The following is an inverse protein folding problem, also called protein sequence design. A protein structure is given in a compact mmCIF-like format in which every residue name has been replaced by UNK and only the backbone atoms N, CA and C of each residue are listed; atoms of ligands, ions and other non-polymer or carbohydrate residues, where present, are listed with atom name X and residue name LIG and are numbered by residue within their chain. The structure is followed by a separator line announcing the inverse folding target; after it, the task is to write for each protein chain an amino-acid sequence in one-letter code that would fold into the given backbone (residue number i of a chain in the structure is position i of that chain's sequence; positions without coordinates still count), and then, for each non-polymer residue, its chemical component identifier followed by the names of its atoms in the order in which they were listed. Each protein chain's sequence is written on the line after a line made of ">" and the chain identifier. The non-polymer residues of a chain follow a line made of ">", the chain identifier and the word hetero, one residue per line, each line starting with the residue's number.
data_IF_118813667249
#
_entry.id   IF_118813667249
#
_cell.length_a   1.000
_cell.length_b   1.000
_cell.length_c   1.000
_cell.angle_alpha   90.00
_cell.angle_beta   90.00
_cell.angle_gamma   90.00
#
_symmetry.space_group_name_H-M   'P 1'
#
loop_
_entity.id
_entity.type
_entity.pdbx_description
1 polymer ?
#
# COMPACT_ATOMS: atom_id res chain seq x y z
N UNK A 1 -3.98 -13.39 6.94
CA UNK A 1 -2.41 -14.02 6.92
C UNK A 1 -2.06 -13.80 8.12
N UNK A 2 -1.52 -14.97 8.62
CA UNK A 2 -1.07 -14.75 10.18
C UNK A 2 0.60 -14.44 10.43
N UNK A 3 1.27 -15.60 9.52
CA UNK A 3 3.28 -14.96 9.39
C UNK A 3 3.19 -14.57 7.86
N UNK A 4 4.36 -13.55 8.64
CA UNK A 4 5.13 -12.98 7.08
C UNK A 4 6.53 -13.33 7.44
N UNK A 5 7.30 -14.17 6.72
CA UNK A 5 8.52 -14.37 6.38
C UNK A 5 9.35 -13.12 5.48
N UNK A 6 10.29 -12.83 6.46
CA UNK A 6 10.95 -12.42 5.92
C UNK A 6 12.60 -12.28 5.54
N UNK A 7 13.00 -12.19 4.31
CA UNK A 7 14.25 -12.26 4.45
C UNK A 7 15.09 -11.35 3.07
N UNK A 8 15.77 -10.33 3.81
CA UNK A 8 16.51 -8.86 3.01
C UNK A 8 17.73 -9.42 3.57
N UNK A 9 18.48 -9.11 1.96
CA UNK A 9 19.78 -8.70 1.84
C UNK A 9 19.94 -8.03 0.98
N UNK A 10 21.10 -6.90 1.71
CA UNK A 10 21.59 -5.38 0.70
C UNK A 10 20.51 -4.84 0.22
N UNK A 11 19.28 -4.75 1.39
CA UNK A 11 18.47 -3.93 0.44
C UNK A 11 18.47 -2.35 1.42
N UNK A 12 18.57 -1.55 0.63
CA UNK A 12 18.53 -0.09 0.98
C UNK A 12 19.59 -0.13 2.42
N UNK A 13 20.98 -0.75 2.56
CA UNK A 13 21.63 -1.05 3.49
C UNK A 13 21.57 -1.79 4.61
N UNK A 14 20.90 -2.66 4.76
CA UNK A 14 20.05 -4.15 5.56
C UNK A 14 21.19 -5.09 4.57
N UNK A 15 22.03 -4.96 5.68
CA UNK A 15 23.80 -6.31 5.38
C UNK A 15 22.48 -8.05 5.18
N UNK A 16 21.52 -8.06 6.14
CA UNK A 16 21.05 -8.94 6.10
C UNK A 16 20.10 -9.32 7.48
N UNK A 17 18.66 -9.27 6.88
CA UNK A 17 17.57 -9.73 7.80
C UNK A 17 16.74 -10.70 7.45
N UNK A 18 16.76 -12.00 8.51
CA UNK A 18 15.90 -13.24 8.09
C UNK A 18 14.56 -12.92 9.74
N UNK A 19 13.44 -12.99 9.57
CA UNK A 19 12.49 -12.87 10.56
C UNK A 19 11.08 -13.42 10.66
N UNK A 20 10.63 -13.74 11.15
CA UNK A 20 9.46 -14.28 10.74
C UNK A 20 8.02 -13.10 11.94
N UNK A 21 7.39 -12.83 10.78
CA UNK A 21 6.56 -11.50 11.71
C UNK A 21 5.07 -12.41 12.11
N UNK A 22 5.01 -12.56 13.35
CA UNK A 22 3.83 -13.42 13.72
C UNK A 22 2.54 -12.91 14.05
N UNK A 23 1.41 -12.76 13.53
CA UNK A 23 0.09 -11.67 13.63
C UNK A 23 -1.38 -12.92 14.33
N UNK A 24 -1.12 -13.98 14.28
CA UNK A 24 -1.61 -15.04 15.19
C UNK A 24 -2.28 -14.51 16.61
N UNK A 25 -1.34 -13.85 17.29
CA UNK A 25 -2.09 -13.33 18.59
C UNK A 25 -2.47 -11.53 18.45
N UNK A 26 -1.90 -11.16 17.75
CA UNK A 26 -2.12 -9.35 17.39
C UNK A 26 -1.46 -9.11 16.23
N UNK A 27 -2.70 -8.60 15.67
CA UNK A 27 -2.46 -7.75 14.35
C UNK A 27 -1.18 -6.74 14.18
N UNK A 28 -0.75 -6.39 14.96
CA UNK A 28 0.36 -5.47 14.83
C UNK A 28 2.04 -5.66 15.83
N UNK A 29 2.62 -5.60 14.86
CA UNK A 29 4.10 -5.99 15.40
C UNK A 29 5.23 -4.37 15.42
N UNK A 30 5.77 -4.09 16.21
CA UNK A 30 6.59 -3.24 16.54
C UNK A 30 8.16 -3.87 15.97
N UNK A 31 8.71 -2.92 15.10
CA UNK A 31 10.14 -3.12 15.08
C UNK A 31 11.17 -2.04 15.47
N UNK A 32 11.76 -2.61 16.39
CA UNK A 32 12.88 -1.68 17.22
C UNK A 32 14.20 -1.87 16.27
N UNK A 33 14.72 -0.79 16.27
CA UNK A 33 16.42 -1.17 15.70
C UNK A 33 16.82 0.26 15.93
N UNK A 34 18.21 0.23 16.25
CA UNK A 34 19.23 1.45 15.93
C UNK A 34 18.95 2.88 15.41
N UNK A 35 19.54 3.78 15.39
CA UNK A 35 18.82 4.90 14.47
C UNK A 35 20.01 4.45 13.10
N UNK A 36 19.71 5.38 12.16
CA UNK A 36 20.79 5.46 10.74
C UNK A 36 20.43 4.80 9.32
N UNK A 37 19.95 3.72 9.66
CA UNK A 37 19.45 2.74 8.41
C UNK A 37 18.68 1.76 8.57
N UNK A 38 18.46 0.51 9.60
CA UNK A 38 17.57 -0.26 9.17
C UNK A 38 15.93 0.12 9.07
N UNK A 39 15.32 1.08 10.55
CA UNK A 39 13.52 1.93 10.43
C UNK A 39 13.43 1.74 8.90
N UNK A 40 14.20 2.95 8.46
CA UNK A 40 13.54 3.40 7.07
C UNK A 40 13.64 2.41 6.12
N UNK A 41 15.17 2.12 6.12
CA UNK A 41 15.29 0.90 4.73
C UNK A 41 14.49 -0.16 4.90
N UNK A 42 14.03 -0.55 6.30
CA UNK A 42 12.46 -1.61 5.88
C UNK A 42 11.24 -1.16 5.42
N UNK A 43 10.92 0.26 5.40
CA UNK A 43 9.92 0.27 5.05
C UNK A 43 9.88 1.11 4.15
N UNK A 44 11.06 1.57 3.18
CA UNK A 44 11.69 1.57 1.88
C UNK A 44 11.59 0.76 0.85
N UNK A 45 12.16 -0.55 2.08
CA UNK A 45 11.60 -2.07 0.96
C UNK A 45 10.74 -2.33 0.80
N UNK A 46 9.36 -1.77 1.70
CA UNK A 46 7.99 -2.41 1.65
C UNK A 46 7.47 -1.53 0.59
N UNK A 47 8.12 -0.28 0.28
CA UNK A 47 7.88 0.62 -0.47
C UNK A 47 8.35 0.36 -2.02
N UNK A 48 8.93 -0.15 -2.30
CA UNK A 48 9.36 -0.70 -3.53
C UNK A 48 8.49 -1.72 -3.96
N UNK A 49 7.86 -2.80 -3.77
CA UNK A 49 7.07 -3.83 -3.59
C UNK A 49 5.79 -2.90 -4.00
N UNK A 50 5.28 -2.28 -2.77
CA UNK A 50 3.61 -1.49 -3.39
C UNK A 50 4.10 -0.61 -4.72
N UNK A 51 5.09 0.28 -4.92
CA UNK A 51 5.55 0.76 -6.21
C UNK A 51 5.73 -0.18 -7.19
N UNK A 52 6.23 -1.57 -7.54
CA UNK A 52 6.55 -2.42 -8.09
C UNK A 52 8.02 -1.97 -8.41
N UNK A 53 8.79 -1.38 -7.37
CA UNK A 53 10.33 -1.04 -7.82
C UNK A 53 11.15 -2.17 -7.47
N UNK A 54 12.26 -2.47 -7.99
CA UNK A 54 13.61 -3.36 -7.74
C UNK A 54 14.25 -2.35 -6.43
N UNK A 55 14.08 -3.21 -5.34
CA UNK A 55 14.86 -2.63 -4.42
C UNK A 55 16.53 -3.22 -4.55
N UNK A 56 17.13 -2.50 -4.18
CA UNK A 56 19.19 -2.29 -4.35
C UNK A 56 19.48 -1.81 -3.33
N UNK A 57 21.11 -1.91 -2.91
CA UNK A 57 21.71 -1.64 -1.98
C UNK A 57 21.63 0.03 -2.23
N UNK A 58 21.95 1.56 -1.23
CA UNK A 58 22.00 2.48 -1.45
C UNK A 58 23.46 2.92 -1.70
N UNK A 59 24.45 2.18 -1.18
CA UNK A 59 25.60 2.32 -1.07
C UNK A 59 26.77 1.58 -1.84
N UNK A 60 26.40 0.32 -2.70
CA UNK A 60 27.00 -0.17 -3.73
C UNK A 60 26.06 -1.27 -4.55
N UNK A 61 25.45 -0.47 -5.13
CA UNK A 61 24.93 -1.05 -6.25
C UNK A 61 25.30 -2.01 -6.70
N UNK A 62 26.38 -2.84 -7.18
CA UNK A 62 27.04 -3.40 -7.41
C UNK A 62 26.59 -5.80 -6.45
N UNK A 63 26.25 -4.89 -5.57
CA UNK A 63 26.25 -5.64 -4.27
C UNK A 63 24.72 -6.30 -4.82
N UNK A 64 24.40 -8.08 -5.11
CA UNK A 64 23.48 -8.69 -5.13
C UNK A 64 21.93 -8.30 -4.04
N UNK A 65 21.39 -7.32 -4.25
CA UNK A 65 19.71 -7.28 -3.28
C UNK A 65 19.17 -8.99 -3.42
N UNK A 66 18.90 -9.30 -2.16
CA UNK A 66 17.75 -10.18 -2.44
C UNK A 66 16.60 -9.80 -1.24
N UNK A 67 15.23 -9.70 -1.78
CA UNK A 67 13.74 -9.43 -1.29
C UNK A 67 12.94 -10.28 -1.08
N UNK A 68 12.87 -11.32 -0.40
CA UNK A 68 12.22 -12.14 -0.34
C UNK A 68 11.29 -12.17 0.50
N UNK A 69 9.91 -11.82 0.65
CA UNK A 69 8.56 -11.35 1.73
C UNK A 69 7.42 -11.92 1.37
N UNK A 70 7.53 -13.43 2.10
CA UNK A 70 6.17 -14.43 1.76
C UNK A 70 5.09 -14.74 2.86
N UNK A 71 3.96 -14.79 2.26
CA UNK A 71 3.15 -15.38 3.82
C UNK A 71 2.96 -16.56 4.12
N UNK A 72 1.86 -16.77 4.68
CA UNK A 72 1.35 -18.63 4.99
C UNK A 72 1.56 -19.28 4.12
N UNK A 73 1.49 -18.89 2.76
CA UNK A 73 1.47 -20.12 1.98
C UNK A 73 2.43 -19.88 1.13
N UNK A 74 3.63 -19.17 1.16
CA UNK A 74 4.90 -18.90 0.82
C UNK A 74 4.55 -18.42 -0.78
N UNK A 75 3.97 -17.20 -1.07
CA UNK A 75 3.17 -16.62 -1.87
C UNK A 75 3.87 -15.22 -1.45
N UNK A 76 4.35 -14.72 -2.29
CA UNK A 76 4.70 -13.09 -2.59
C UNK A 76 3.71 -12.20 -2.67
N UNK A 77 3.78 -11.47 -1.80
CA UNK A 77 2.87 -10.60 -1.43
C UNK A 77 2.73 -9.74 -2.59
N UNK A 78 0.84 -9.43 -2.93
CA UNK A 78 0.90 -8.47 -4.45
C UNK A 78 1.05 -7.21 -3.73
N UNK A 79 1.51 -5.95 -4.79
CA UNK A 79 1.65 -4.93 -4.09
C UNK A 79 0.25 -4.04 -3.80
N UNK A 80 -0.98 -4.40 -4.16
CA UNK A 80 -2.04 -3.78 -3.60
C UNK A 80 -2.02 -4.11 -2.29
N UNK A 81 -1.70 -5.75 -1.61
CA UNK A 81 -1.70 -5.74 -0.29
C UNK A 81 -0.68 -5.10 1.09
N UNK A 82 -0.12 -4.24 0.38
CA UNK A 82 0.86 -3.39 1.28
C UNK A 82 0.54 -2.07 0.52
N UNK A 83 0.16 -1.32 1.76
CA UNK A 83 0.72 0.00 2.18
C UNK A 83 1.47 1.09 3.24
N UNK A 84 2.41 1.83 2.87
CA UNK A 84 3.64 1.98 3.08
C UNK A 84 3.30 3.50 3.65
N UNK A 85 2.85 3.90 5.19
CA UNK A 85 2.62 5.49 5.58
C UNK A 85 3.97 5.45 5.77
N UNK A 86 4.79 7.05 5.51
CA UNK A 86 5.53 8.15 5.73
C UNK A 86 4.73 8.94 6.41
N UNK A 87 5.39 9.20 7.51
CA UNK A 87 5.47 9.76 8.45
C UNK A 87 5.43 11.66 7.57
N UNK A 88 5.59 12.00 7.03
CA UNK A 88 6.10 13.63 5.76
C UNK A 88 4.98 13.51 5.36
N UNK A 89 3.99 12.17 4.42
CA UNK A 89 2.78 12.56 3.71
C UNK A 89 1.99 13.13 4.40
N UNK A 90 1.27 14.07 3.90
CA UNK A 90 -0.48 14.86 4.75
C UNK A 90 -1.58 13.93 4.55
N UNK A 91 -1.06 13.73 3.16
CA UNK A 91 -2.47 12.81 2.41
C UNK A 91 -2.16 11.80 1.99
N UNK A 92 -3.17 10.18 2.07
CA UNK A 92 -2.19 9.49 1.15
C UNK A 92 -3.70 9.22 0.44
N UNK A 93 -3.32 9.27 -1.04
CA UNK A 93 -4.14 8.74 -2.45
C UNK A 93 -3.90 7.43 -2.27
N UNK A 94 -5.39 6.41 -2.19
CA UNK A 94 -4.99 5.09 -3.37
C UNK A 94 -6.32 4.76 -3.33
N UNK A 95 -6.67 3.74 -4.54
CA UNK A 95 -7.91 3.19 -5.13
C UNK A 95 -8.94 2.48 -3.60
N UNK A 96 -8.04 1.96 -2.38
CA UNK A 96 -8.75 1.28 -1.35
C UNK A 96 -8.25 2.40 -0.21
N UNK A 97 -7.36 3.87 -0.46
CA UNK A 97 -7.19 4.71 0.60
C UNK A 97 -8.10 5.82 0.66
N UNK A 98 -9.72 5.47 1.20
CA UNK A 98 -10.55 6.57 0.93
C UNK A 98 -10.76 6.23 2.71
N UNK A 99 -9.81 5.64 3.66
CA UNK A 99 -10.29 5.32 4.87
C UNK A 99 -9.19 5.70 5.94
N UNK A 100 -8.24 6.03 5.28
CA UNK A 100 -6.86 6.71 6.66
C UNK A 100 -7.08 7.97 6.97
N UNK A 101 -7.55 9.07 6.43
CA UNK A 101 -7.76 10.43 6.80
C UNK A 101 -8.53 11.57 6.94
N UNK A 102 -9.91 10.95 6.72
CA UNK A 102 -11.32 11.28 6.34
C UNK A 102 -12.32 11.09 7.23
N UNK A 103 -12.74 11.93 7.86
CA UNK A 103 -14.01 11.23 8.72
C UNK A 103 -14.67 9.90 7.81
N UNK A 104 -15.08 9.04 8.24
CA UNK A 104 -16.09 7.87 7.62
C UNK A 104 -17.45 8.15 7.27
N UNK A 105 -18.12 9.02 8.28
CA UNK A 105 -19.29 9.52 8.10
C UNK A 105 -19.43 10.35 6.89
N UNK A 106 -18.58 11.44 7.05
CA UNK A 106 -18.61 12.43 5.83
C UNK A 106 -17.78 11.84 4.57
N UNK A 107 -17.35 10.61 4.87
CA UNK A 107 -17.14 10.16 3.34
C UNK A 107 -18.16 9.46 2.79
N UNK A 108 -18.53 8.47 3.55
CA UNK A 108 -19.57 7.69 3.40
C UNK A 108 -21.06 8.77 2.40
N UNK A 109 -21.11 9.68 3.22
CA UNK A 109 -22.38 11.05 3.12
C UNK A 109 -22.06 11.38 1.22
N UNK A 110 -20.42 12.10 1.38
CA UNK A 110 -19.87 12.44 0.05
C UNK A 110 -20.66 11.57 -0.72
N UNK A 111 -19.99 10.05 -0.66
CA UNK A 111 -19.63 8.77 -1.79
C UNK A 111 -21.30 8.71 -2.34
N UNK A 112 -22.28 8.43 -1.36
CA UNK A 112 -23.61 8.50 -1.04
C UNK A 112 -24.06 9.31 -2.38
N UNK A 113 -23.94 10.88 -2.01
CA UNK A 113 -24.67 11.76 -2.60
C UNK A 113 -23.86 11.81 -4.04
N UNK A 114 -22.78 11.57 -4.33
CA UNK A 114 -22.31 11.77 -5.64
C UNK A 114 -22.77 10.31 -6.28
N UNK A 115 -22.93 9.37 -6.43
CA UNK A 115 -23.54 8.35 -6.58
C UNK A 115 -24.58 8.50 -7.01
N UNK A 116 -25.62 8.94 -6.31
CA UNK A 116 -27.16 9.59 -6.69
C UNK A 116 -27.13 10.66 -7.40
N UNK A 117 -26.38 11.38 -7.52
CA UNK A 117 -26.08 13.01 -8.51
C UNK A 117 -25.99 11.82 -9.60
N UNK A 118 -24.38 11.51 -10.12
CA UNK A 118 -24.46 10.85 -11.14
C UNK A 118 -25.21 9.74 -11.78
N UNK A 119 -26.39 8.73 -10.68
CA UNK A 119 -27.10 7.79 -11.60
C UNK A 119 -28.52 9.27 -11.81
N UNK A 120 -28.96 10.26 -11.12
CA UNK A 120 -29.79 11.09 -11.68
C UNK A 120 -29.57 11.96 -13.37
N UNK A 121 -28.36 12.35 -13.14
CA UNK A 121 -27.51 12.96 -14.21
C UNK A 121 -27.37 11.97 -15.40
N UNK A 122 -27.04 10.65 -15.50
CA UNK A 122 -26.95 9.81 -16.49
C UNK A 122 -28.37 9.58 -16.86
N UNK A 123 -29.50 9.40 -15.97
CA UNK A 123 -30.97 8.64 -16.65
C UNK A 123 -31.45 10.48 -17.09
N UNK A 124 -31.26 11.90 -16.29
CA UNK A 124 -31.55 13.35 -17.44
C UNK A 124 -31.27 12.66 -18.79
N UNK A 125 -29.41 12.17 -18.95
CA UNK A 125 -29.31 12.37 -20.01
C UNK A 125 -29.24 11.46 -21.15
N UNK A 126 -29.30 10.18 -20.70
CA UNK A 126 -30.61 9.45 -21.38
C UNK A 126 -32.01 9.91 -21.88
N UNK A 127 -32.59 10.65 -21.13
CA UNK A 127 -33.93 11.09 -21.60
C UNK A 127 -33.97 12.12 -22.45
N UNK A 128 -33.20 13.16 -22.17
CA UNK A 128 -32.47 14.23 -23.27
C UNK A 128 -31.61 13.85 -24.44
N UNK A 129 -31.02 12.92 -24.69
CA UNK A 129 -30.33 11.96 -26.32
C UNK A 129 -31.73 11.60 -26.58
N UNK A 130 -32.78 11.09 -26.47
CA UNK A 130 -34.22 10.60 -26.89
C UNK A 130 -35.12 11.26 -27.68
N UNK A 131 -35.01 12.72 -26.50
CA UNK A 131 -35.81 13.89 -27.24
C UNK A 131 -34.62 15.17 -28.44
N UNK A 132 -33.64 14.83 -27.71
CA UNK A 132 -32.78 16.22 -28.73
C UNK A 132 -32.10 15.72 -30.16
N UNK A 133 -32.51 14.54 -30.51
CA UNK A 133 -31.82 14.05 -32.02
C UNK A 133 -30.73 13.54 -32.07
N UNK A 134 -29.61 13.41 -30.80
CA UNK A 134 -28.33 13.37 -30.79
C UNK A 134 -28.59 11.89 -30.57
N UNK A 135 -27.60 11.09 -31.46
CA UNK A 135 -27.18 9.89 -31.16
C UNK A 135 -25.58 9.72 -30.03
#
# INVERSE_FOLDING_TARGET
>A
MTKLKIYLENCYGIKKMEATLDFSEKNIVSIYAPNGIMKTSFAKTFEDICTNNITVDRIFHDRLTKREIKNDANASLAPEEIFVIKSYVAEYESDKVSTLLVNKELRKEYESIYEDIDKKKQNLLKNLKKISGFK
#
